data_IF_699911448437
#
_entry.id   IF_699911448437
#
_cell.length_a   1.000
_cell.length_b   1.000
_cell.length_c   1.000
_cell.angle_alpha   90.00
_cell.angle_beta   90.00
_cell.angle_gamma   90.00
#
_symmetry.space_group_name_H-M   'P 1'
#
loop_
_entity.id
_entity.type
_entity.pdbx_description
1 polymer ?
#
# COMPACT_ATOMS: atom_id res chain seq x y z
N UNK A 1 20.89 7.36 20.24
CA UNK A 1 19.71 7.98 20.34
C UNK A 1 18.79 7.26 20.35
N UNK A 2 17.48 6.86 21.40
CA UNK A 2 16.80 5.95 20.96
C UNK A 2 15.65 6.05 20.50
N UNK A 3 15.31 5.67 19.10
CA UNK A 3 14.73 5.81 17.90
C UNK A 3 12.66 5.72 18.45
N UNK A 4 12.04 6.52 18.63
CA UNK A 4 10.68 6.75 19.27
C UNK A 4 10.09 7.34 18.41
N UNK A 5 8.37 6.05 17.88
CA UNK A 5 7.41 6.10 17.40
C UNK A 5 6.69 7.77 17.29
N UNK A 6 6.79 8.98 16.10
CA UNK A 6 5.84 9.66 16.38
C UNK A 6 4.16 9.52 17.76
N UNK A 7 4.09 10.34 18.46
CA UNK A 7 2.90 9.90 19.33
C UNK A 7 1.77 10.09 17.99
N UNK A 8 0.48 8.97 18.14
CA UNK A 8 -0.48 8.85 17.56
C UNK A 8 -1.21 8.15 17.82
N UNK A 9 -2.41 7.91 17.92
CA UNK A 9 -4.04 7.09 18.19
C UNK A 9 -3.83 6.26 17.10
N UNK A 10 -3.92 6.27 15.87
CA UNK A 10 -3.47 5.55 15.07
C UNK A 10 -2.64 5.03 14.00
N UNK A 11 -2.43 3.85 13.53
CA UNK A 11 -0.97 3.51 13.05
C UNK A 11 -1.62 2.79 11.36
N UNK A 12 -1.64 3.64 10.48
CA UNK A 12 -1.72 3.19 9.23
C UNK A 12 -0.74 2.50 8.26
N UNK A 13 -0.52 1.00 7.78
CA UNK A 13 0.33 0.57 6.98
C UNK A 13 0.50 0.68 5.75
N UNK A 14 1.39 0.57 4.59
CA UNK A 14 1.62 0.25 3.53
C UNK A 14 2.02 -1.13 3.52
N UNK A 15 1.15 -2.12 2.30
CA UNK A 15 1.32 -3.58 2.25
C UNK A 15 3.10 -3.89 1.92
N UNK A 16 2.82 -3.54 0.41
CA UNK A 16 4.17 -4.16 -0.21
C UNK A 16 5.59 -3.22 -0.06
N UNK A 17 6.36 -3.85 0.51
CA UNK A 17 7.62 -3.68 0.91
C UNK A 17 8.01 -2.36 2.43
N UNK A 18 6.31 -2.55 2.84
CA UNK A 18 6.23 -2.57 4.17
C UNK A 18 5.89 -3.30 5.62
N UNK A 19 4.74 -3.94 5.32
CA UNK A 19 4.29 -4.87 5.79
C UNK A 19 4.81 -6.43 5.32
N UNK A 20 4.99 -6.57 3.83
CA UNK A 20 5.43 -7.91 3.67
C UNK A 20 5.96 -7.45 1.89
N UNK A 21 6.96 -8.41 1.39
CA UNK A 21 7.30 -8.42 -0.08
C UNK A 21 7.41 -9.90 -0.52
N UNK A 22 6.78 -9.80 -1.29
CA UNK A 22 6.20 -10.84 -2.54
C UNK A 22 7.38 -10.97 -3.48
N UNK A 23 7.39 -12.38 -3.67
CA UNK A 23 8.77 -12.60 -5.08
C UNK A 23 7.74 -13.14 -6.12
N UNK A 24 6.55 -13.90 -6.07
CA UNK A 24 5.33 -14.46 -6.73
C UNK A 24 5.34 -13.59 -7.81
N UNK A 25 4.60 -13.97 -9.04
CA UNK A 25 4.18 -13.21 -9.87
C UNK A 25 2.26 -13.15 -9.92
N UNK A 26 1.98 -13.55 -8.86
CA UNK A 26 0.10 -13.53 -8.97
C UNK A 26 -0.25 -11.75 -9.50
N UNK A 27 0.41 -10.95 -8.67
CA UNK A 27 -0.58 -9.40 -8.97
C UNK A 27 0.03 -9.37 -10.23
N UNK A 28 1.38 -9.22 -10.74
CA UNK A 28 1.74 -8.80 -11.76
C UNK A 28 1.36 -9.46 -13.12
N UNK A 29 0.90 -10.75 -13.34
CA UNK A 29 0.15 -11.97 -14.03
C UNK A 29 -1.12 -11.01 -13.93
N UNK A 30 -2.07 -10.90 -13.40
CA UNK A 30 -3.10 -10.61 -13.06
C UNK A 30 -3.64 -8.83 -13.48
N UNK A 31 -2.55 -8.44 -13.89
CA UNK A 31 -2.66 -7.15 -14.32
C UNK A 31 -2.75 -7.12 -15.50
N UNK A 32 -1.42 -8.06 -16.04
CA UNK A 32 -1.09 -8.26 -17.67
C UNK A 32 -2.57 -8.79 -18.04
N UNK A 33 -3.45 -9.78 -17.20
CA UNK A 33 -4.34 -10.50 -17.88
C UNK A 33 -5.41 -9.68 -17.87
N UNK A 34 -5.54 -8.21 -17.25
CA UNK A 34 -6.42 -7.42 -17.35
C UNK A 34 -6.47 -6.88 -18.60
N UNK A 35 -5.31 -6.56 -18.87
CA UNK A 35 -5.18 -6.01 -19.95
C UNK A 35 -5.43 -6.29 -21.24
N UNK A 36 -5.00 -7.72 -20.99
CA UNK A 36 -5.37 -8.36 -22.60
C UNK A 36 -7.02 -8.84 -22.74
N UNK A 37 -7.38 -9.04 -21.77
CA UNK A 37 -9.14 -9.24 -21.49
C UNK A 37 -9.99 -8.20 -21.70
N UNK A 38 -9.76 -6.98 -21.02
CA UNK A 38 -10.70 -5.52 -21.02
C UNK A 38 -10.38 -5.02 -22.24
N UNK A 39 -8.73 -4.63 -22.38
CA UNK A 39 -8.51 -3.68 -23.66
C UNK A 39 -8.30 -3.89 -24.59
N UNK A 40 -7.89 -5.56 -24.96
CA UNK A 40 -7.47 -6.37 -26.37
C UNK A 40 -5.95 -5.98 -26.17
N UNK A 41 -5.05 -5.70 -25.30
CA UNK A 41 -3.90 -5.21 -25.42
C UNK A 41 -3.06 -5.97 -24.85
N UNK A 42 -2.05 -6.59 -25.76
CA UNK A 42 -0.78 -7.40 -24.79
C UNK A 42 0.24 -6.49 -24.20
N UNK A 43 -0.22 -5.66 -22.90
CA UNK A 43 0.49 -4.66 -22.87
C UNK A 43 1.52 -5.05 -21.71
N UNK A 44 2.55 -4.27 -21.55
CA UNK A 44 3.48 -4.46 -20.21
C UNK A 44 3.72 -3.67 -19.08
N UNK A 45 3.83 -4.22 -17.95
CA UNK A 45 4.47 -3.19 -16.74
C UNK A 45 5.63 -3.05 -16.47
N UNK A 46 6.64 -3.79 -17.50
CA UNK A 46 8.37 -3.28 -17.26
C UNK A 46 8.46 -2.18 -18.05
N UNK A 47 9.75 -1.74 -17.33
CA UNK A 47 9.91 -0.26 -17.85
C UNK A 47 9.31 1.11 -17.01
N UNK A 48 8.51 0.60 -16.23
CA UNK A 48 7.48 1.87 -15.50
C UNK A 48 7.90 1.67 -13.88
N UNK A 49 7.98 2.45 -13.12
CA UNK A 49 8.61 2.87 -12.47
C UNK A 49 7.17 2.84 -11.13
N UNK A 50 6.37 1.32 -10.94
CA UNK A 50 5.43 1.42 -10.42
C UNK A 50 5.52 1.31 -8.94
N UNK A 51 6.61 1.02 -8.30
CA UNK A 51 6.63 1.38 -6.93
C UNK A 51 6.31 2.48 -6.13
N UNK A 52 5.06 2.43 -5.30
CA UNK A 52 4.50 3.22 -4.59
C UNK A 52 3.47 3.69 -5.82
N UNK A 53 3.07 3.28 -6.68
CA UNK A 53 1.40 3.83 -7.91
C UNK A 53 0.43 2.92 -7.04
N UNK A 54 -0.58 3.18 -7.42
CA UNK A 54 -1.67 2.44 -7.37
C UNK A 54 -2.14 1.19 -8.31
N UNK A 55 -2.53 0.48 -8.06
CA UNK A 55 -3.25 -0.34 -9.22
C UNK A 55 -3.44 0.11 -10.84
N UNK A 56 -4.44 1.23 -10.03
CA UNK A 56 -5.23 1.72 -11.11
C UNK A 56 -4.07 2.94 -12.20
N UNK A 57 -3.10 3.44 -11.29
CA UNK A 57 -1.92 3.97 -11.77
C UNK A 57 -1.21 3.04 -12.96
N UNK A 58 -0.95 2.22 -12.39
CA UNK A 58 0.01 1.05 -13.22
C UNK A 58 -0.84 1.07 -14.62
N UNK A 59 -2.04 0.67 -14.38
CA UNK A 59 -3.29 0.31 -15.59
C UNK A 59 -2.69 1.36 -16.55
N UNK A 60 -3.18 2.58 -16.36
CA UNK A 60 -3.53 3.53 -16.92
C UNK A 60 -1.79 3.98 -17.60
N UNK A 61 -0.64 3.97 -16.82
CA UNK A 61 0.77 4.11 -17.81
C UNK A 61 0.82 3.37 -18.36
N UNK A 62 0.74 1.81 -18.23
CA UNK A 62 1.03 1.04 -19.31
C UNK A 62 0.20 0.91 -20.00
N UNK A 63 -1.45 1.21 -20.44
CA UNK A 63 -2.30 1.05 -21.20
C UNK A 63 -2.24 2.66 -21.86
N UNK A 64 -1.42 3.64 -21.60
CA UNK A 64 -1.39 4.80 -22.15
C UNK A 64 -0.07 4.52 -23.04
N UNK A 65 0.94 3.73 -23.39
CA UNK A 65 1.89 3.44 -23.96
C UNK A 65 1.72 2.30 -25.35
N UNK A 66 0.22 2.00 -24.92
CA UNK A 66 -0.43 1.25 -26.17
C UNK A 66 -1.36 2.32 -26.88
N UNK A 67 -1.24 3.87 -26.48
CA UNK A 67 -2.42 4.80 -26.89
C UNK A 67 -4.09 4.76 -26.64
N UNK A 68 -4.29 3.55 -25.53
CA UNK A 68 -4.97 3.59 -24.70
C UNK A 68 -5.22 4.57 -23.68
N UNK A 69 -6.41 5.80 -24.10
CA UNK A 69 -6.85 6.94 -23.43
C UNK A 69 -7.73 7.63 -22.64
N UNK A 70 -7.86 8.14 -21.74
CA UNK A 70 -9.43 8.68 -21.62
C UNK A 70 -10.16 8.06 -21.15
N UNK A 71 -10.97 7.92 -22.23
CA UNK A 71 -12.94 7.02 -22.82
C UNK A 71 -12.53 5.80 -22.86
N UNK A 72 -11.49 5.48 -23.45
CA UNK A 72 -11.47 4.34 -23.36
C UNK A 72 -10.99 3.40 -22.31
N UNK A 73 -10.29 4.01 -21.49
CA UNK A 73 -9.32 3.55 -20.52
C UNK A 73 -10.97 3.14 -19.43
N UNK A 74 -11.85 4.74 -19.30
CA UNK A 74 -12.60 4.23 -17.65
C UNK A 74 -13.42 3.49 -18.27
N UNK A 75 -14.32 3.67 -19.43
CA UNK A 75 -14.91 2.57 -20.05
C UNK A 75 -14.75 1.01 -19.89
N UNK A 76 -13.65 0.72 -20.10
CA UNK A 76 -13.18 -0.80 -19.56
C UNK A 76 -12.66 -0.57 -18.47
N UNK A 77 -12.29 0.11 -17.57
CA UNK A 77 -11.74 -0.19 -16.14
C UNK A 77 -12.56 -0.90 -15.04
N UNK A 78 -14.00 -1.21 -14.71
CA UNK A 78 -14.50 -1.79 -14.17
C UNK A 78 -14.28 -3.19 -14.49
N UNK A 79 -14.16 -3.28 -15.50
CA UNK A 79 -14.10 -4.87 -16.12
C UNK A 79 -12.40 -5.53 -15.71
N UNK A 80 -11.55 -4.48 -16.31
CA UNK A 80 -10.06 -4.82 -15.88
C UNK A 80 -9.92 -4.93 -13.95
N UNK A 81 -10.28 -3.96 -13.37
CA UNK A 81 -10.82 -4.49 -11.93
C UNK A 81 -11.25 -6.00 -11.23
N UNK A 82 -12.49 -5.93 -11.85
CA UNK A 82 -12.66 -7.34 -11.95
C UNK A 82 -12.14 -8.55 -11.79
N UNK A 83 -11.14 -8.66 -13.63
CA UNK A 83 -10.27 -9.11 -13.46
C UNK A 83 -9.40 -9.75 -13.04
N UNK A 84 -8.80 -8.37 -12.71
CA UNK A 84 -7.76 -8.59 -11.38
C UNK A 84 -7.98 -8.85 -10.23
N UNK A 85 -8.68 -8.62 -9.74
CA UNK A 85 -9.31 -9.50 -8.26
C UNK A 85 -9.71 -10.74 -8.60
N UNK A 86 -10.38 -11.24 -9.82
CA UNK A 86 -10.48 -12.81 -10.16
C UNK A 86 -9.26 -13.38 -10.14
N UNK A 87 -8.48 -13.04 -11.04
CA UNK A 87 -7.14 -13.53 -11.06
C UNK A 87 -5.91 -14.01 -9.72
N UNK A 88 -6.03 -12.99 -9.06
CA UNK A 88 -5.33 -12.92 -8.10
C UNK A 88 -6.09 -14.22 -6.82
N UNK A 89 -7.47 -13.84 -6.60
CA UNK A 89 -8.12 -14.72 -5.68
C UNK A 89 -7.68 -16.27 -6.41
N UNK A 90 -7.97 -16.46 -7.55
CA UNK A 90 -7.89 -17.99 -8.49
C UNK A 90 -6.81 -18.47 -8.06
N UNK A 91 -5.56 -17.62 -8.01
CA UNK A 91 -4.08 -17.93 -7.65
C UNK A 91 -3.44 -17.39 -6.47
N UNK A 92 -4.55 -17.33 -5.64
CA UNK A 92 -4.76 -16.94 -4.00
C UNK A 92 -3.55 -17.56 -3.26
N UNK A 93 -3.59 -19.08 -3.44
CA UNK A 93 -2.76 -20.39 -2.63
C UNK A 93 -1.15 -20.32 -3.40
N UNK A 94 -0.89 -19.41 -4.30
CA UNK A 94 0.39 -18.84 -5.30
C UNK A 94 1.08 -18.25 -4.56
N UNK A 95 0.12 -17.25 -3.52
CA UNK A 95 1.07 -16.04 -3.19
C UNK A 95 2.08 -16.48 -2.24
N UNK A 96 3.47 -16.00 -2.26
CA UNK A 96 4.72 -16.29 -1.31
C UNK A 96 4.72 -15.35 -0.48
N UNK A 97 4.49 -14.60 0.57
CA UNK A 97 4.88 -13.05 0.97
C UNK A 97 6.64 -13.57 1.91
N UNK A 98 6.86 -12.49 2.26
CA UNK A 98 8.10 -12.55 3.23
C UNK A 98 7.83 -11.47 3.95
N UNK A 99 7.32 -11.63 5.18
CA UNK A 99 6.90 -10.12 6.16
C UNK A 99 8.08 -9.46 6.41
N UNK A 100 8.35 -8.55 6.72
CA UNK A 100 9.45 -7.44 6.67
C UNK A 100 9.78 -7.44 8.33
N UNK A 101 11.23 -7.18 8.59
CA UNK A 101 11.45 -7.17 9.94
C UNK A 101 10.50 -6.34 10.84
N UNK A 102 10.87 -7.10 12.00
CA UNK A 102 10.31 -6.29 13.20
C UNK A 102 8.45 -5.71 13.08
N UNK A 103 7.89 -5.89 11.71
CA UNK A 103 6.30 -5.95 11.97
C UNK A 103 5.54 -6.68 12.31
N UNK A 104 5.76 -7.95 13.03
CA UNK A 104 4.94 -8.78 13.80
C UNK A 104 5.34 -8.34 15.51
N UNK A 105 6.50 -8.45 15.71
CA UNK A 105 6.50 -7.27 16.90
C UNK A 105 5.73 -6.13 17.24
N UNK A 106 6.01 -5.22 16.20
CA UNK A 106 5.84 -3.82 16.32
C UNK A 106 4.04 -4.24 16.01
N UNK A 107 3.35 -4.92 15.21
CA UNK A 107 1.92 -4.69 15.51
C UNK A 107 1.47 -5.00 16.82
N UNK A 108 2.15 -5.93 17.58
CA UNK A 108 1.78 -6.89 18.54
C UNK A 108 1.91 -5.83 19.57
N UNK A 109 2.73 -5.04 19.65
CA UNK A 109 3.42 -4.14 20.60
C UNK A 109 2.12 -2.58 20.60
N UNK A 110 2.17 -2.16 19.48
CA UNK A 110 0.95 -1.03 19.27
C UNK A 110 -0.33 -1.46 19.55
N UNK A 111 -0.55 -2.73 19.39
CA UNK A 111 -2.21 -3.37 19.39
C UNK A 111 -1.99 -3.47 21.24
N UNK A 112 -1.13 -3.83 22.00
CA UNK A 112 -0.99 -4.19 23.37
C UNK A 112 -1.32 -2.65 24.08
N UNK A 113 -0.91 -2.14 23.57
CA UNK A 113 -0.87 0.45 24.03
C UNK A 113 -2.15 0.35 23.36
N UNK A 114 -3.09 -0.04 22.79
CA UNK A 114 -4.48 -0.40 22.54
C UNK A 114 -4.34 0.90 21.01
N UNK A 115 -3.72 0.96 20.28
CA UNK A 115 -3.70 1.55 19.06
C UNK A 115 -4.20 1.23 18.06
N UNK A 116 -4.97 2.10 17.11
CA UNK A 116 -6.18 1.51 16.30
C UNK A 116 -4.94 1.13 14.96
N UNK A 117 -4.83 0.03 14.51
CA UNK A 117 -4.40 -0.45 13.21
C UNK A 117 -4.85 -0.33 12.06
N UNK A 118 -4.73 0.24 10.90
CA UNK A 118 -5.04 -0.33 9.64
C UNK A 118 -3.89 -0.63 8.68
N UNK A 119 -4.94 -0.55 7.27
CA UNK A 119 -3.89 -0.73 6.33
C UNK A 119 -4.38 0.75 5.23
N UNK A 120 -3.30 1.44 4.24
CA UNK A 120 -3.84 2.09 3.38
C UNK A 120 -2.70 1.54 2.10
N UNK A 121 -3.71 0.84 0.80
CA UNK A 121 -2.47 0.73 -0.05
C UNK A 121 -3.10 1.00 -1.69
N UNK A 122 -1.82 1.28 -2.24
CA UNK A 122 -1.94 1.12 -3.53
C UNK A 122 -2.48 -0.28 -4.21
N UNK A 123 -2.55 -1.29 -3.68
CA UNK A 123 -3.42 -2.39 -4.21
C UNK A 123 -4.89 -2.25 -4.61
N UNK A 124 -5.24 -2.43 -5.07
CA UNK A 124 -6.80 -3.18 -4.86
C UNK A 124 -7.13 -4.16 -3.85
N UNK A 125 -8.89 -3.71 -3.31
CA UNK A 125 -9.11 -4.14 -1.48
C UNK A 125 -8.88 -5.59 -1.54
N UNK A 126 -9.31 -6.60 -2.40
CA UNK A 126 -8.89 -7.73 -2.28
C UNK A 126 -8.23 -8.36 -2.75
N UNK A 127 -6.92 -7.98 -3.07
CA UNK A 127 -5.09 -8.52 -3.36
C UNK A 127 -4.49 -8.09 -2.56
N UNK A 128 -4.90 -6.85 -1.77
CA UNK A 128 -4.02 -6.43 -0.23
C UNK A 128 -4.63 -7.09 0.66
N UNK A 129 -5.41 -7.36 0.57
CA UNK A 129 -6.23 -9.02 1.75
C UNK A 129 -5.82 -9.44 1.45
N UNK A 130 -5.65 -10.41 0.46
CA UNK A 130 -5.26 -12.26 0.10
C UNK A 130 -3.49 -11.30 0.34
N UNK A 131 -2.84 -10.82 0.29
CA UNK A 131 -1.18 -10.60 0.78
C UNK A 131 -1.77 -10.73 1.96
N UNK A 132 -1.92 -9.85 3.14
CA UNK A 132 -2.09 -9.69 4.15
C UNK A 132 -2.65 -11.08 5.34
N UNK A 133 -3.50 -11.45 4.08
CA UNK A 133 -3.82 -13.19 4.67
C UNK A 133 -2.74 -14.29 4.55
N UNK A 134 -2.47 -14.17 3.46
CA UNK A 134 -1.04 -15.15 3.57
C UNK A 134 -0.14 -14.86 4.38
N UNK A 135 0.32 -13.71 4.76
CA UNK A 135 1.26 -13.14 5.69
C UNK A 135 0.76 -13.79 7.11
N UNK A 136 -0.29 -13.84 7.32
CA UNK A 136 -1.32 -14.27 8.90
C UNK A 136 -1.17 -13.07 9.79
N UNK A 137 -1.46 -12.16 8.81
CA UNK A 137 -1.35 -10.47 9.77
C UNK A 137 -2.55 -9.98 9.56
N UNK A 138 -3.86 -10.84 8.90
CA UNK A 138 -5.32 -10.43 9.08
C UNK A 138 -5.69 -9.73 10.67
N UNK A 139 -5.52 -10.38 11.40
CA UNK A 139 -5.93 -10.04 12.59
C UNK A 139 -5.46 -8.96 13.12
N UNK A 140 -4.13 -8.16 12.86
CA UNK A 140 -3.74 -7.40 13.45
C UNK A 140 -4.87 -5.86 13.21
N UNK A 141 -5.18 -5.48 11.72
CA UNK A 141 -5.73 -4.63 11.76
C UNK A 141 -7.55 -4.19 11.44
N UNK A 142 -8.32 -3.30 11.86
CA UNK A 142 -9.34 -3.11 11.40
C UNK A 142 -9.98 -2.65 10.66
N UNK A 143 -9.38 -2.04 9.92
CA UNK A 143 -10.06 -1.36 8.44
C UNK A 143 -8.76 -1.28 7.52
N UNK A 144 -8.96 -1.27 6.14
CA UNK A 144 -7.94 -0.97 5.28
C UNK A 144 -8.59 0.01 4.02
N UNK A 145 -7.97 0.78 3.59
CA UNK A 145 -7.96 1.51 2.83
C UNK A 145 -7.37 1.76 1.14
N UNK A 146 -8.22 1.32 0.04
CA UNK A 146 -7.11 0.75 -1.30
C UNK A 146 -7.59 1.40 -2.12
N UNK A 147 -6.98 1.08 -3.66
CA UNK A 147 -7.29 1.84 -4.67
C UNK A 147 -8.50 1.94 -5.81
N UNK A 148 -9.26 1.03 -5.80
CA UNK A 148 -10.71 0.70 -6.10
C UNK A 148 -11.44 1.62 -5.82
N UNK A 149 -11.82 2.87 -5.14
CA UNK A 149 -12.03 4.05 -5.53
C UNK A 149 -11.62 5.17 -5.71
N UNK A 150 -10.07 4.87 -5.12
CA UNK A 150 -9.33 6.13 -5.25
C UNK A 150 -7.92 5.96 -5.83
N UNK A 151 -7.75 6.66 -7.22
CA UNK A 151 -6.52 6.64 -8.18
C UNK A 151 -5.33 7.06 -7.34
N UNK A 152 -5.10 7.80 -6.56
CA UNK A 152 -4.28 8.72 -5.76
C UNK A 152 -4.44 8.27 -4.17
N UNK A 153 -2.94 8.42 -4.04
CA UNK A 153 -2.24 7.66 -2.41
C UNK A 153 -2.61 8.40 -1.56
N UNK A 154 -2.81 9.99 -1.72
CA UNK A 154 -3.11 11.12 -0.97
C UNK A 154 -4.86 10.47 -0.79
N UNK A 155 -5.46 10.80 -1.87
CA UNK A 155 -7.13 10.48 -1.65
C UNK A 155 -7.14 8.90 -0.83
N UNK A 156 -6.54 7.87 -0.72
CA UNK A 156 -6.36 6.55 -0.06
C UNK A 156 -5.80 7.30 1.48
N UNK A 157 -5.21 7.81 1.72
CA UNK A 157 -4.76 8.23 3.09
C UNK A 157 -5.84 9.73 3.50
N UNK A 158 -6.23 10.30 2.99
CA UNK A 158 -7.28 10.68 3.09
C UNK A 158 -8.28 10.40 3.88
N UNK A 159 -8.87 9.28 3.35
CA UNK A 159 -9.80 8.30 3.76
C UNK A 159 -9.62 7.73 5.18
N UNK A 160 -8.25 7.16 5.39
CA UNK A 160 -8.34 5.86 6.27
C UNK A 160 -7.90 7.21 7.74
N UNK A 161 -7.74 9.00 7.40
CA UNK A 161 -7.50 9.95 8.40
C UNK A 161 -8.90 10.25 9.21
N UNK A 162 -10.06 9.94 7.40
CA UNK A 162 -11.41 10.34 8.15
C UNK A 162 -11.91 8.91 9.14
N UNK A 163 -11.80 8.04 8.45
CA UNK A 163 -12.19 6.61 9.30
C UNK A 163 -11.64 6.99 10.98
N UNK A 164 -10.18 6.88 11.01
CA UNK A 164 -9.66 7.24 12.36
C UNK A 164 -10.21 8.07 13.27
N UNK A 165 -10.36 9.59 12.56
CA UNK A 165 -11.09 10.66 13.80
C UNK A 165 -12.53 9.99 13.98
N UNK A 166 -13.24 9.54 12.79
CA UNK A 166 -14.41 9.08 13.31
C UNK A 166 -14.91 7.68 14.41
N UNK A 167 -13.45 7.38 14.70
CA UNK A 167 -13.25 6.18 15.78
C UNK A 167 -12.78 7.04 16.51
N UNK A 168 -11.77 7.39 16.65
CA UNK A 168 -11.13 8.09 17.84
C UNK A 168 -11.65 9.54 18.45
N UNK A 169 -12.52 9.87 17.71
CA UNK A 169 -12.53 11.68 17.85
C UNK A 169 -11.77 12.73 16.80
N UNK A 170 -12.07 14.03 16.47
CA UNK A 170 -11.39 14.73 15.57
C UNK A 170 -10.09 15.46 15.70
N UNK A 171 -9.52 14.99 17.16
CA UNK A 171 -8.77 15.61 17.15
C UNK A 171 -7.37 14.27 17.50
N UNK A 172 -7.82 13.05 16.88
CA UNK A 172 -6.90 11.70 16.75
C UNK A 172 -6.01 12.19 15.64
N UNK A 173 -4.54 11.69 16.35
CA UNK A 173 -3.38 11.46 14.79
C UNK A 173 -3.68 10.52 14.24
N UNK A 174 -3.05 10.84 13.05
CA UNK A 174 -2.55 9.05 12.28
C UNK A 174 -1.21 9.50 11.73
N UNK A 175 -0.23 8.30 11.94
CA UNK A 175 0.91 7.47 11.42
C UNK A 175 0.78 6.97 10.60
N UNK A 176 1.19 7.29 9.29
CA UNK A 176 1.35 6.12 8.38
C UNK A 176 2.64 5.75 8.59
N UNK A 177 3.10 4.48 7.95
CA UNK A 177 4.28 3.65 8.09
C UNK A 177 4.16 3.42 6.41
N UNK A 178 5.28 3.73 6.06
CA UNK A 178 5.53 2.86 4.51
C UNK A 178 6.97 3.08 3.90
N UNK A 179 7.38 2.76 2.24
CA UNK A 179 8.89 2.31 2.36
C UNK A 179 8.49 3.22 0.97
N UNK A 180 7.80 4.26 0.37
CA UNK A 180 8.05 4.74 -0.68
C UNK A 180 8.36 6.22 -0.46
N UNK A 181 8.96 6.88 -1.11
CA UNK A 181 8.55 8.76 -1.46
C UNK A 181 6.99 8.51 -2.05
N UNK A 182 6.91 7.90 -2.73
CA UNK A 182 4.86 8.38 -2.61
C UNK A 182 4.44 8.12 -1.40
N UNK A 183 5.06 7.98 -0.49
CA UNK A 183 4.37 7.61 1.38
C UNK A 183 4.45 8.50 1.78
N UNK A 184 5.57 9.60 1.58
CA UNK A 184 6.19 10.73 2.51
C UNK A 184 5.49 11.70 1.71
N UNK A 185 5.10 11.70 0.20
CA UNK A 185 4.57 13.04 -0.36
C UNK A 185 3.14 12.71 -0.14
N UNK A 186 2.39 11.65 0.20
CA UNK A 186 0.89 11.96 0.46
C UNK A 186 0.52 12.08 1.81
N UNK A 187 1.44 11.65 3.03
CA UNK A 187 0.89 11.77 3.78
C UNK A 187 1.00 13.60 4.12
N UNK A 188 2.30 13.79 3.61
CA UNK A 188 2.60 15.51 3.78
C UNK A 188 1.96 16.44 3.58
N UNK A 189 1.14 15.76 1.63
CA UNK A 189 0.13 16.51 1.73
C UNK A 189 -1.35 16.83 1.83
N UNK A 190 -1.82 16.03 3.16
CA UNK A 190 -2.62 15.46 3.98
C UNK A 190 -2.07 15.96 5.68
N UNK A 191 -1.09 16.93 6.07
CA UNK A 191 -0.64 16.74 6.68
C UNK A 191 -0.71 15.55 7.99
N UNK A 192 -0.64 14.40 7.70
CA UNK A 192 -0.44 13.71 8.63
C UNK A 192 0.86 13.08 8.85
N UNK A 193 0.99 12.68 10.17
CA UNK A 193 2.67 11.93 10.27
C UNK A 193 2.81 10.67 9.39
N UNK A 194 4.21 10.34 9.24
CA UNK A 194 4.87 9.66 8.50
C UNK A 194 6.10 9.16 8.78
N UNK A 195 6.56 7.52 9.00
CA UNK A 195 7.45 7.39 9.35
C UNK A 195 7.91 6.56 8.00
N UNK A 196 9.05 6.64 7.42
CA UNK A 196 9.79 5.69 6.56
C UNK A 196 10.59 4.67 6.66
N UNK A 197 10.41 3.74 5.99
CA UNK A 197 10.87 2.37 6.19
C UNK A 197 11.70 1.76 5.16
N UNK A 198 12.95 1.87 5.06
CA UNK A 198 13.78 1.34 4.06
C UNK A 198 13.58 -0.21 3.66
N UNK A 199 12.78 -1.06 4.07
CA UNK A 199 12.33 -2.40 3.73
C UNK A 199 12.07 -2.73 2.43
N UNK A 200 12.07 -1.55 1.83
CA UNK A 200 11.05 -1.91 0.09
C UNK A 200 12.50 -1.88 -0.83
N UNK A 201 12.17 -0.99 -1.73
CA UNK A 201 12.85 -0.62 -2.77
C UNK A 201 14.14 0.54 -2.71
N UNK A 202 13.54 1.57 -1.80
CA UNK A 202 14.10 3.07 -1.70
C UNK A 202 15.12 2.68 -0.80
N UNK A 203 16.19 2.94 -0.83
CA UNK A 203 17.09 3.26 0.35
C UNK A 203 16.90 4.54 1.55
N UNK A 204 17.55 4.30 2.46
CA UNK A 204 17.18 5.24 3.78
C UNK A 204 17.56 6.81 3.25
N UNK A 205 18.74 6.74 2.37
CA UNK A 205 19.17 8.15 2.49
C UNK A 205 17.88 8.73 1.10
N UNK A 206 17.50 8.06 0.45
CA UNK A 206 16.20 8.84 -0.78
C UNK A 206 14.90 8.69 -0.10
N UNK A 207 14.89 7.89 0.98
CA UNK A 207 13.45 8.19 1.81
C UNK A 207 13.89 9.44 2.95
N UNK A 208 15.01 9.43 3.48
CA UNK A 208 14.90 10.97 4.32
C UNK A 208 15.40 11.97 3.54
N UNK A 209 15.85 11.84 2.81
CA UNK A 209 15.77 12.79 1.43
C UNK A 209 14.05 13.87 1.40
N UNK A 210 13.12 12.84 1.55
CA UNK A 210 11.81 13.35 1.35
C UNK A 210 11.70 14.08 2.25
N UNK A 211 11.96 14.09 3.38
CA UNK A 211 11.86 14.68 4.89
C UNK A 211 10.67 14.14 6.12
N UNK A 212 10.51 12.99 5.98
CA UNK A 212 9.46 12.21 6.58
C UNK A 212 9.66 12.48 8.45
N UNK A 213 8.80 12.33 9.48
CA UNK A 213 8.77 12.47 10.79
C UNK A 213 9.68 11.91 11.30
N UNK A 214 10.18 11.30 10.39
CA UNK A 214 11.14 9.56 11.34
C UNK A 214 11.22 8.83 9.88
N UNK A 215 12.40 8.48 9.78
CA UNK A 215 13.14 7.45 8.98
C UNK A 215 13.96 6.32 9.56
N UNK A 216 13.74 5.17 9.28
CA UNK A 216 14.27 3.87 9.60
C UNK A 216 14.90 3.18 8.60
N UNK A 217 15.67 1.86 8.87
CA UNK A 217 16.24 0.75 8.09
C UNK A 217 14.89 -0.01 7.82
N UNK A 218 14.53 -0.11 8.95
CA UNK A 218 13.35 -1.47 9.32
C UNK A 218 12.33 -1.23 10.28
N UNK A 219 11.57 -1.93 10.75
CA UNK A 219 10.39 -1.88 12.27
C UNK A 219 10.96 -2.03 12.61
N UNK A 220 11.99 -3.13 13.54
CA UNK A 220 12.67 -3.70 14.40
C UNK A 220 13.57 -2.40 15.10
N UNK A 221 13.73 -1.15 14.16
CA UNK A 221 14.42 0.06 15.06
C UNK A 221 13.52 0.83 15.51
N UNK A 222 11.64 0.23 16.09
CA UNK A 222 10.62 1.06 15.68
C UNK A 222 10.47 0.24 17.53
N UNK A 223 10.88 -0.63 17.73
CA UNK A 223 10.81 -1.25 19.07
C UNK A 223 11.68 -1.15 20.72
N UNK A 224 11.10 -0.84 21.72
CA UNK A 224 11.54 -0.27 22.99
C UNK A 224 12.64 -1.71 23.46
#
# INVERSE_FOLDING_TARGET
MQVSLPHAGAYVFDIDGTLLVTRDLVHWNALHQAMLEAYGVDATIEGISYHGMTDLSILRAALAREGIQDGRFEAALPKALEIVCREVDANRAEIRPQVCTGIPALLTELRSQGKLLGVASGNLESVGWHKIEAARLRQFFSFGFYSDRCETRAGIFQTAVERVRQALGPEARTCFIGDTPADVRAAKEIGALIVAVASGTFKFEELEACGPDLCVVDCEELLD
#
